data_IF_247662664005
#
_entry.id   IF_247662664005
#
_cell.length_a   1.000
_cell.length_b   1.000
_cell.length_c   1.000
_cell.angle_alpha   90.00
_cell.angle_beta   90.00
_cell.angle_gamma   90.00
#
_symmetry.space_group_name_H-M   'P 1'
#
loop_
_entity.id
_entity.type
_entity.pdbx_description
1 polymer ?
#
# COMPACT_ATOMS: atom_id res chain seq x y z
N UNK A 1 32.88 -58.94 -12.95
CA UNK A 1 33.58 -57.67 -12.89
C UNK A 1 34.09 -57.12 -13.99
N UNK A 2 34.13 -55.62 -13.59
CA UNK A 2 34.07 -54.68 -12.80
C UNK A 2 33.24 -53.75 -13.37
N UNK A 3 32.22 -52.74 -12.40
CA UNK A 3 31.59 -51.63 -11.76
C UNK A 3 32.77 -50.72 -11.82
N UNK A 4 32.03 -49.30 -11.60
CA UNK A 4 32.27 -48.26 -10.75
C UNK A 4 33.88 -47.15 -11.53
N UNK A 5 33.36 -46.17 -11.47
CA UNK A 5 32.40 -44.79 -11.76
C UNK A 5 32.89 -43.71 -11.96
N UNK A 6 32.65 -42.49 -11.64
CA UNK A 6 31.53 -41.52 -11.63
C UNK A 6 31.18 -39.91 -11.85
N UNK A 7 30.82 -39.08 -11.48
CA UNK A 7 30.51 -37.84 -11.19
C UNK A 7 31.29 -37.18 -12.74
N UNK A 8 30.28 -36.31 -13.29
CA UNK A 8 29.92 -34.94 -12.92
C UNK A 8 30.86 -33.64 -14.00
N UNK A 9 30.68 -32.99 -14.99
CA UNK A 9 30.64 -31.66 -15.35
C UNK A 9 29.58 -30.84 -15.43
N UNK A 10 29.31 -30.35 -13.69
CA UNK A 10 28.67 -29.37 -13.52
C UNK A 10 29.20 -27.90 -13.95
N UNK A 11 28.48 -27.48 -15.52
CA UNK A 11 28.61 -25.76 -15.31
C UNK A 11 28.28 -24.92 -14.22
N UNK A 12 29.14 -24.59 -14.22
CA UNK A 12 28.85 -23.31 -12.82
C UNK A 12 27.42 -22.45 -13.57
N UNK A 13 26.21 -22.67 -12.55
CA UNK A 13 25.41 -21.70 -12.85
C UNK A 13 25.34 -20.31 -13.20
N UNK A 14 24.94 -19.76 -14.51
CA UNK A 14 25.34 -18.47 -14.73
C UNK A 14 24.76 -17.30 -13.75
N UNK A 15 26.00 -16.74 -13.23
CA UNK A 15 25.84 -15.68 -11.96
C UNK A 15 24.62 -14.87 -12.54
N UNK A 16 23.27 -15.09 -11.36
CA UNK A 16 22.36 -14.50 -11.53
C UNK A 16 22.75 -13.13 -10.97
N UNK A 17 22.62 -11.95 -11.87
CA UNK A 17 23.00 -10.84 -12.03
C UNK A 17 22.36 -10.46 -10.58
N UNK A 18 23.09 -9.74 -9.86
CA UNK A 18 22.83 -9.44 -8.63
C UNK A 18 21.86 -8.23 -9.33
N UNK A 19 20.68 -7.86 -9.42
CA UNK A 19 19.63 -7.31 -10.45
C UNK A 19 19.36 -5.98 -8.43
N UNK A 20 20.21 -4.32 -8.74
CA UNK A 20 19.95 -4.24 -7.69
C UNK A 20 18.50 -3.99 -7.54
N UNK A 21 17.76 -3.85 -6.18
CA UNK A 21 16.67 -3.55 -5.76
C UNK A 21 16.01 -2.40 -6.45
N UNK A 22 14.61 -2.61 -6.91
CA UNK A 22 14.31 -0.96 -7.62
C UNK A 22 13.97 -0.21 -6.60
N UNK A 23 13.81 -0.80 -5.12
CA UNK A 23 13.02 0.06 -3.94
C UNK A 23 13.75 -0.62 -2.96
N UNK A 24 13.96 0.52 -2.27
CA UNK A 24 14.66 0.43 -0.92
C UNK A 24 13.53 -0.57 -0.25
N UNK A 25 12.43 0.33 -0.37
CA UNK A 25 11.18 -0.73 0.40
C UNK A 25 9.86 -0.74 -0.05
N UNK A 26 8.82 -1.64 -0.04
CA UNK A 26 7.34 -1.86 -0.69
C UNK A 26 6.55 -1.29 0.84
N UNK A 27 5.09 -1.03 0.79
CA UNK A 27 4.43 -0.62 1.39
C UNK A 27 2.81 -1.16 0.88
N UNK A 28 2.51 -2.99 1.39
CA UNK A 28 1.17 -2.93 1.03
C UNK A 28 0.07 -2.42 1.79
N UNK A 29 -0.60 -1.58 1.42
CA UNK A 29 -2.17 -0.93 1.69
C UNK A 29 -2.71 -2.27 2.15
N UNK A 30 -3.64 -1.60 3.16
CA UNK A 30 -5.24 -2.61 3.47
C UNK A 30 -6.31 -2.22 3.31
N UNK A 31 -6.81 -2.93 2.84
CA UNK A 31 -8.31 -2.63 1.93
C UNK A 31 -9.35 -2.99 2.54
N UNK A 32 -9.75 -2.20 4.08
CA UNK A 32 -10.32 -2.68 4.83
C UNK A 32 -11.52 -1.77 4.52
N UNK A 33 -13.06 -2.54 5.90
CA UNK A 33 -12.50 -3.89 6.86
C UNK A 33 -13.24 -4.70 6.18
N UNK A 34 -12.60 -6.18 6.80
CA UNK A 34 -12.65 -7.34 6.51
C UNK A 34 -13.19 -8.20 7.20
N UNK A 35 -14.48 -9.31 6.43
CA UNK A 35 -14.09 -10.36 7.07
C UNK A 35 -13.69 -11.08 6.53
N UNK A 36 -13.41 -12.28 7.56
CA UNK A 36 -12.94 -13.66 7.37
C UNK A 36 -13.79 -14.77 6.87
N UNK A 37 -12.98 -15.27 6.03
CA UNK A 37 -14.46 -16.39 5.30
C UNK A 37 -13.91 -18.06 5.43
N UNK A 38 -14.27 -19.08 5.54
CA UNK A 38 -13.12 -20.21 5.67
C UNK A 38 -13.15 -20.50 3.94
N UNK A 39 -12.04 -21.06 3.94
CA UNK A 39 -11.55 -21.54 2.16
C UNK A 39 -11.43 -23.17 2.39
N UNK A 40 -12.02 -23.70 1.56
CA UNK A 40 -12.11 -25.53 0.97
C UNK A 40 -10.20 -25.88 1.20
N UNK A 41 -9.76 -24.65 0.43
CA UNK A 41 -8.30 -25.22 0.69
C UNK A 41 -7.88 -24.86 2.02
N UNK A 42 -7.13 -25.72 3.10
CA UNK A 42 -6.48 -25.11 4.01
C UNK A 42 -5.18 -24.44 4.12
N UNK A 43 -4.67 -23.87 3.31
CA UNK A 43 -3.37 -23.29 3.06
C UNK A 43 -4.06 -22.11 2.89
N UNK A 44 -4.82 -21.98 2.44
CA UNK A 44 -5.52 -20.73 2.47
C UNK A 44 -6.21 -20.31 2.92
N UNK A 45 -6.39 -21.08 4.17
CA UNK A 45 -8.00 -20.72 4.97
C UNK A 45 -7.11 -20.23 6.92
N UNK A 46 -7.66 -18.96 7.21
CA UNK A 46 -8.70 -18.14 6.45
C UNK A 46 -8.31 -17.25 5.13
N UNK A 47 -9.77 -16.93 4.36
CA UNK A 47 -9.29 -16.03 3.33
C UNK A 47 -9.76 -14.90 3.71
N UNK A 48 -9.90 -13.69 3.41
CA UNK A 48 -10.03 -12.33 3.60
C UNK A 48 -11.19 -12.26 2.07
N UNK A 49 -12.67 -11.80 2.71
CA UNK A 49 -13.79 -11.56 1.95
C UNK A 49 -13.25 -10.22 0.71
N UNK A 50 -11.86 -9.51 1.13
CA UNK A 50 -11.83 -9.03 0.50
C UNK A 50 -10.42 -9.60 -0.65
N UNK A 51 -11.06 -9.95 -1.77
CA UNK A 51 -9.43 -9.98 -2.58
C UNK A 51 -8.66 -9.27 -2.80
N UNK A 52 -9.10 -8.45 -2.81
CA UNK A 52 -7.52 -6.73 -3.12
C UNK A 52 -6.58 -7.52 -1.95
N UNK A 53 -7.00 -7.67 -1.00
CA UNK A 53 -5.87 -7.75 0.53
C UNK A 53 -4.49 -9.27 -0.43
N UNK A 54 -5.74 -10.22 -0.61
CA UNK A 54 -4.84 -11.01 -1.22
C UNK A 54 -3.94 -10.99 -2.53
N UNK A 55 -4.31 -10.10 -3.26
CA UNK A 55 -3.73 -9.25 -4.35
C UNK A 55 -1.96 -8.62 -3.93
N UNK A 56 -2.69 -7.67 -2.74
CA UNK A 56 -1.30 -7.04 -2.08
C UNK A 56 -0.55 -7.63 -1.57
N UNK A 57 -1.08 -8.69 -1.06
CA UNK A 57 0.43 -9.53 0.02
C UNK A 57 1.16 -10.33 -0.95
N UNK A 58 0.32 -10.94 -2.25
CA UNK A 58 1.46 -11.63 -2.75
C UNK A 58 2.40 -11.26 -3.81
N UNK A 59 1.42 -9.77 -4.38
CA UNK A 59 2.56 -8.79 -5.33
C UNK A 59 3.73 -8.70 -4.51
N UNK A 60 3.38 -8.20 -3.00
CA UNK A 60 4.40 -7.49 -2.07
C UNK A 60 5.67 -9.14 -2.05
N UNK A 61 4.98 -9.58 -1.75
CA UNK A 61 5.79 -11.53 -1.87
C UNK A 61 6.48 -11.85 -3.17
N UNK A 62 6.21 -11.57 -4.21
CA UNK A 62 6.91 -11.26 -5.40
C UNK A 62 8.23 -10.27 -5.59
N UNK A 63 7.61 -9.52 -5.25
CA UNK A 63 8.69 -7.84 -5.18
C UNK A 63 9.99 -8.47 -3.77
N UNK A 64 9.82 -8.91 -3.21
CA UNK A 64 10.91 -9.18 -2.27
C UNK A 64 11.62 -10.23 -2.37
N UNK A 65 10.54 -11.30 -2.72
CA UNK A 65 11.37 -12.80 -2.93
C UNK A 65 11.94 -12.59 -4.36
N UNK A 66 11.97 -11.76 -5.50
CA UNK A 66 12.52 -11.15 -6.65
C UNK A 66 13.45 -10.68 -6.69
N UNK A 67 13.78 -10.30 -5.11
CA UNK A 67 15.12 -8.61 -5.25
C UNK A 67 14.61 -7.16 -5.49
N UNK A 68 13.04 -6.97 -6.09
CA UNK A 68 13.33 -6.29 -6.57
C UNK A 68 12.80 -4.67 -5.69
N UNK A 69 12.49 -4.99 -4.34
CA UNK A 69 12.55 -4.68 -2.94
C UNK A 69 12.94 -4.79 -2.39
N UNK A 70 14.11 -4.24 -1.09
CA UNK A 70 14.79 -5.29 -0.13
C UNK A 70 13.72 -5.59 1.18
N UNK A 71 12.71 -5.33 1.57
CA UNK A 71 11.66 -5.37 2.22
C UNK A 71 10.57 -4.61 2.15
N UNK A 72 9.67 -5.46 2.62
CA UNK A 72 7.81 -5.49 2.51
C UNK A 72 7.41 -5.08 3.68
N UNK A 73 6.66 -3.62 4.05
CA UNK A 73 5.99 -3.49 4.55
C UNK A 73 4.28 -4.02 4.14
N UNK A 74 3.74 -4.55 5.45
CA UNK A 74 2.16 -5.04 5.30
C UNK A 74 1.70 -4.20 6.31
N UNK A 75 0.42 -3.58 5.96
CA UNK A 75 -0.23 -2.11 6.74
C UNK A 75 -1.86 -2.12 6.38
N UNK A 76 -2.33 -2.40 7.60
CA UNK A 76 -3.62 -2.13 8.18
C UNK A 76 -3.72 -2.26 9.31
N UNK A 77 -4.96 -1.20 9.49
CA UNK A 77 -5.72 -1.54 11.36
C UNK A 77 -6.53 -2.68 11.17
N UNK A 78 -7.27 -2.33 12.87
CA UNK A 78 -7.78 -4.02 13.09
C UNK A 78 -9.56 -3.72 12.64
N UNK A 79 -9.29 -5.15 11.63
CA UNK A 79 -10.47 -6.16 10.75
C UNK A 79 -12.12 -6.15 11.84
N UNK A 80 -12.72 -4.82 12.62
CA UNK A 80 -13.52 -5.67 13.66
C UNK A 80 -15.19 -5.66 12.92
N UNK A 81 -15.25 -6.21 11.92
CA UNK A 81 -16.13 -7.07 12.01
C UNK A 81 -16.26 -8.61 11.90
N UNK A 82 -16.06 -9.38 12.77
CA UNK A 82 -16.13 -11.06 12.86
C UNK A 82 -17.82 -11.18 12.72
N UNK A 83 -18.60 -11.68 11.90
CA UNK A 83 -19.28 -12.49 11.35
C UNK A 83 -19.05 -13.64 11.06
N UNK A 84 -19.24 -14.81 12.10
CA UNK A 84 -18.16 -15.79 12.52
C UNK A 84 -18.71 -17.08 12.19
N UNK A 85 -19.48 -17.11 11.06
CA UNK A 85 -20.13 -18.05 10.20
C UNK A 85 -19.10 -19.34 9.67
N UNK A 86 -19.35 -20.24 10.58
CA UNK A 86 -18.60 -21.55 9.96
C UNK A 86 -17.20 -21.41 10.21
N UNK A 87 -16.32 -20.83 10.40
CA UNK A 87 -14.58 -20.86 10.95
C UNK A 87 -14.80 -21.32 12.03
N UNK A 88 -14.05 -22.39 12.30
CA UNK A 88 -13.48 -22.94 14.09
C UNK A 88 -12.78 -22.09 14.53
N UNK A 89 -12.79 -21.33 15.86
CA UNK A 89 -12.08 -20.61 16.06
C UNK A 89 -11.18 -21.36 17.29
N UNK A 90 -9.60 -21.25 16.86
CA UNK A 90 -8.45 -21.46 17.67
C UNK A 90 -7.77 -20.12 18.09
N UNK A 91 -7.07 -20.13 18.68
CA UNK A 91 -6.14 -19.09 18.93
C UNK A 91 -5.59 -18.58 18.15
N UNK A 92 -5.08 -19.10 16.87
CA UNK A 92 -4.12 -18.59 15.91
C UNK A 92 -5.18 -17.91 14.99
N UNK A 93 -6.14 -18.15 14.67
CA UNK A 93 -7.47 -17.56 14.11
C UNK A 93 -7.82 -15.99 15.09
N UNK A 94 -7.49 -16.21 16.20
CA UNK A 94 -7.37 -15.00 16.95
C UNK A 94 -7.04 -14.59 17.05
N UNK A 95 -5.10 -14.44 16.74
CA UNK A 95 -4.72 -14.11 16.55
C UNK A 95 -4.34 -13.13 15.15
N UNK A 96 -4.61 -13.81 14.38
CA UNK A 96 -4.63 -13.58 12.91
C UNK A 96 -5.89 -12.29 12.13
N UNK A 97 -6.94 -12.65 13.71
CA UNK A 97 -8.15 -11.37 13.54
C UNK A 97 -7.48 -10.45 14.27
N UNK A 98 -6.41 -9.94 14.26
CA UNK A 98 -5.75 -8.67 15.24
C UNK A 98 -5.78 -7.80 14.56
N UNK A 99 -5.07 -7.51 12.91
CA UNK A 99 -4.88 -6.80 11.96
C UNK A 99 -4.95 -6.71 10.76
N UNK A 100 -5.58 -5.98 9.78
CA UNK A 100 -5.35 -6.40 8.57
C UNK A 100 -3.86 -6.62 8.22
N UNK A 101 -2.90 -6.56 8.52
CA UNK A 101 -1.51 -6.75 8.23
C UNK A 101 -0.89 -8.20 8.83
N UNK A 102 -1.63 -8.72 10.06
CA UNK A 102 -1.51 -10.05 9.91
C UNK A 102 -2.25 -11.18 9.17
N UNK A 103 -3.37 -10.64 8.66
CA UNK A 103 -4.03 -11.21 7.83
C UNK A 103 -2.85 -11.49 6.17
N UNK A 104 -2.79 -10.25 5.68
CA UNK A 104 -1.71 -9.72 5.09
C UNK A 104 -0.31 -10.78 4.93
N UNK A 105 0.07 -10.83 6.00
CA UNK A 105 1.11 -11.29 6.57
C UNK A 105 1.21 -13.54 6.59
N UNK A 106 0.29 -13.76 6.92
CA UNK A 106 -0.44 -14.86 6.62
C UNK A 106 -0.70 -15.06 5.13
N UNK A 107 -1.24 -14.81 4.55
CA UNK A 107 -1.20 -15.03 2.75
C UNK A 107 0.14 -14.58 2.18
N UNK A 108 1.22 -13.86 2.67
CA UNK A 108 2.50 -13.66 2.24
C UNK A 108 3.05 -14.50 2.69
N UNK A 109 3.13 -15.15 4.04
CA UNK A 109 4.06 -16.78 4.35
C UNK A 109 3.31 -17.66 3.67
N UNK A 110 2.14 -18.04 3.49
CA UNK A 110 1.68 -19.32 2.39
C UNK A 110 2.15 -19.00 1.06
N UNK A 111 1.86 -18.59 0.63
CA UNK A 111 1.91 -18.19 -0.45
C UNK A 111 3.72 -17.96 -1.21
N UNK A 112 3.99 -19.25 -2.26
CA UNK A 112 5.29 -19.12 -3.13
C UNK A 112 4.70 -18.54 -4.45
N UNK A 113 5.42 -17.37 -4.77
CA UNK A 113 6.00 -16.61 -5.63
C UNK A 113 6.41 -17.83 -7.02
N UNK A 114 5.80 -17.76 -8.18
CA UNK A 114 6.02 -18.64 -9.63
C UNK A 114 7.34 -18.46 -10.11
N UNK A 115 8.06 -19.01 -10.22
CA UNK A 115 9.60 -19.28 -10.83
C UNK A 115 10.23 -18.77 -9.91
N UNK A 116 10.29 -18.76 -8.48
CA UNK A 116 11.29 -17.80 -7.47
C UNK A 116 11.63 -19.13 -6.45
N UNK A 117 12.95 -18.95 -6.46
CA UNK A 117 13.69 -20.26 -5.76
C UNK A 117 13.03 -20.02 -4.11
N UNK A 118 13.48 -21.45 -3.72
CA UNK A 118 12.93 -21.51 -2.29
C UNK A 118 13.48 -20.96 -1.43
N UNK A 119 14.62 -20.81 -1.27
CA UNK A 119 15.64 -20.14 -0.50
C UNK A 119 15.21 -18.42 -0.51
N UNK A 120 14.91 -17.81 -1.54
CA UNK A 120 14.50 -16.67 -2.20
C UNK A 120 13.11 -16.22 -1.41
N UNK A 121 12.53 -17.34 -1.50
CA UNK A 121 10.79 -17.11 -1.20
C UNK A 121 11.09 -17.42 0.70
N UNK A 122 11.95 -17.93 1.31
CA UNK A 122 12.13 -18.16 2.94
C UNK A 122 12.80 -16.66 3.22
N UNK A 123 13.59 -16.23 1.95
CA UNK A 123 14.50 -15.00 2.56
C UNK A 123 13.61 -13.94 2.57
N UNK A 124 12.40 -13.73 1.69
CA UNK A 124 11.14 -12.42 1.74
C UNK A 124 10.58 -12.77 2.85
N UNK A 125 10.73 -13.73 3.47
CA UNK A 125 9.43 -13.76 5.18
C UNK A 125 10.29 -13.45 5.69
N UNK A 126 11.55 -13.29 6.21
CA UNK A 126 12.47 -12.66 7.02
C UNK A 126 12.85 -11.27 6.66
N UNK A 127 12.17 -10.97 5.57
CA UNK A 127 12.07 -9.44 4.93
C UNK A 127 10.82 -8.34 5.11
N UNK A 128 9.75 -9.16 5.71
CA UNK A 128 8.35 -9.17 6.17
C UNK A 128 8.60 -7.66 7.02
N UNK A 129 7.94 -6.65 7.18
CA UNK A 129 7.63 -5.89 8.65
C UNK A 129 5.78 -5.75 8.79
N UNK A 130 5.51 -5.71 9.76
CA UNK A 130 4.12 -5.47 10.43
C UNK A 130 3.59 -4.22 10.57
N UNK A 131 2.66 -3.58 10.38
CA UNK A 131 2.30 -2.20 10.86
C UNK A 131 0.92 -2.20 11.15
N UNK A 132 0.63 -1.83 12.18
CA UNK A 132 -1.08 -2.47 12.80
C UNK A 132 -1.72 -1.02 12.88
N UNK A 133 -1.48 0.16 12.80
CA UNK A 133 -2.33 1.43 12.99
C UNK A 133 -3.24 2.10 11.83
N UNK A 134 -2.30 1.91 10.52
CA UNK A 134 -3.09 2.76 9.58
C UNK A 134 -4.54 2.26 9.30
N UNK A 135 -5.51 3.20 9.80
CA UNK A 135 -6.81 3.18 9.31
C UNK A 135 -7.32 3.72 8.26
N UNK A 136 -6.92 4.15 7.22
CA UNK A 136 -7.12 4.28 6.10
C UNK A 136 -5.48 4.43 4.83
N UNK A 137 -5.67 4.57 3.59
CA UNK A 137 -4.88 4.72 2.49
C UNK A 137 -3.55 5.46 2.63
N UNK A 138 -4.06 6.65 3.34
CA UNK A 138 -3.36 7.70 3.28
C UNK A 138 -2.39 7.07 4.81
N UNK A 139 -2.99 6.69 6.06
CA UNK A 139 -2.62 6.25 6.88
C UNK A 139 -1.41 4.75 6.69
N UNK A 140 -1.47 4.23 5.76
CA UNK A 140 -0.44 2.94 4.93
C UNK A 140 0.58 3.75 4.83
N UNK A 141 0.54 4.37 3.82
CA UNK A 141 1.49 5.25 3.35
C UNK A 141 2.70 6.04 4.33
N UNK A 142 1.91 6.75 5.16
CA UNK A 142 2.46 7.58 6.25
C UNK A 142 3.02 6.57 7.56
N UNK A 143 1.97 5.38 8.24
CA UNK A 143 3.00 4.58 9.11
C UNK A 143 3.87 3.88 8.73
N UNK A 144 3.38 3.56 7.47
CA UNK A 144 5.08 3.01 6.71
C UNK A 144 6.33 3.78 6.50
N UNK A 145 5.90 4.99 6.18
CA UNK A 145 7.18 5.90 6.09
C UNK A 145 7.49 6.14 7.48
N UNK A 146 7.06 5.93 8.71
CA UNK A 146 7.36 6.33 10.06
C UNK A 146 8.13 5.21 10.66
N UNK A 147 7.60 3.66 9.98
CA UNK A 147 8.46 2.66 10.30
C UNK A 147 9.95 2.98 9.18
N UNK A 148 10.20 3.39 8.07
CA UNK A 148 11.01 3.52 7.84
C UNK A 148 12.25 4.70 8.52
N UNK A 149 11.70 6.08 8.28
CA UNK A 149 12.08 6.52 9.69
C UNK A 149 12.78 6.47 10.52
N UNK A 150 12.45 5.85 11.22
CA UNK A 150 12.44 5.21 12.74
C UNK A 150 13.88 4.22 12.55
N UNK A 151 14.00 3.75 11.23
CA UNK A 151 14.84 2.37 11.06
C UNK A 151 16.64 3.25 9.97
N UNK A 152 15.75 4.12 9.22
CA UNK A 152 17.50 5.31 9.20
C UNK A 152 17.79 5.91 10.26
N UNK A 153 19.69 5.42 10.17
CA UNK A 153 20.66 5.88 11.09
C UNK A 153 20.29 7.25 11.20
N UNK A 154 19.76 8.07 9.87
CA UNK A 154 19.81 9.73 10.06
C UNK A 154 18.46 9.99 10.89
N UNK A 155 17.32 8.94 10.77
CA UNK A 155 15.75 9.27 11.73
C UNK A 155 14.80 9.99 10.33
N UNK A 156 15.75 9.63 9.08
CA UNK A 156 14.51 10.57 8.03
C UNK A 156 14.73 9.56 7.30
N UNK A 157 14.17 8.53 6.30
CA UNK A 157 14.27 7.86 5.33
C UNK A 157 14.01 8.85 3.78
N UNK A 158 15.31 8.55 3.33
CA UNK A 158 14.97 9.08 1.90
C UNK A 158 15.38 8.14 0.77
N UNK A 159 15.22 6.68 1.20
CA UNK A 159 15.07 5.79 -0.43
C UNK A 159 14.23 6.02 -1.13
N UNK A 160 14.16 5.15 -2.20
CA UNK A 160 13.12 4.97 -3.16
C UNK A 160 12.42 3.63 -2.64
N UNK A 161 10.88 4.21 -2.40
CA UNK A 161 9.64 3.00 -2.42
C UNK A 161 8.43 2.87 -3.27
N UNK A 162 7.79 1.76 -3.06
CA UNK A 162 6.95 1.47 -3.78
C UNK A 162 5.56 1.29 -2.77
N UNK A 163 4.47 2.28 -3.10
CA UNK A 163 3.09 1.24 -2.52
C UNK A 163 2.30 0.44 -3.35
N UNK A 164 2.18 -0.44 -2.73
CA UNK A 164 1.45 -1.87 -3.44
C UNK A 164 -0.19 -1.76 -3.41
N UNK A 165 -1.01 -1.44 -3.85
CA UNK A 165 -1.86 -1.76 -3.80
C UNK A 165 -2.72 -1.76 -4.80
N UNK A 166 -4.19 -2.32 -5.36
CA UNK A 166 -4.77 -2.82 -6.32
C UNK A 166 -5.10 -1.69 -7.29
N UNK A 167 -4.93 -1.90 -8.76
CA UNK A 167 -5.47 -1.31 -10.23
C UNK A 167 -6.27 -0.47 -9.69
N UNK A 168 -7.15 -0.50 -8.62
CA UNK A 168 -8.34 0.72 -8.97
C UNK A 168 -8.16 1.89 -7.70
N UNK A 169 -7.11 1.49 -7.50
CA UNK A 169 -6.36 2.80 -5.87
C UNK A 169 -5.37 3.38 -6.77
N UNK A 170 -4.83 3.14 -7.64
CA UNK A 170 -3.52 3.75 -8.67
C UNK A 170 -3.53 4.97 -8.85
N UNK A 171 -4.30 5.92 -9.30
CA UNK A 171 -4.94 6.93 -9.60
C UNK A 171 -5.18 7.46 -8.25
N UNK A 172 -5.62 7.34 -7.13
CA UNK A 172 -6.00 8.41 -5.69
C UNK A 172 -4.39 8.02 -5.37
N UNK A 173 -3.47 6.97 -5.51
CA UNK A 173 -2.17 6.69 -4.79
C UNK A 173 -1.03 7.96 -5.29
N UNK A 174 -1.50 7.67 -6.96
CA UNK A 174 -0.78 8.64 -7.77
C UNK A 174 -0.85 10.13 -7.22
N UNK A 175 -2.20 10.80 -7.11
CA UNK A 175 -2.18 11.85 -6.93
C UNK A 175 -1.67 12.03 -5.08
N UNK A 176 -2.07 11.39 -4.50
CA UNK A 176 -1.49 11.29 -3.12
C UNK A 176 -0.11 11.67 -3.23
N UNK A 177 0.39 11.42 -3.74
CA UNK A 177 2.43 11.31 -4.24
C UNK A 177 2.64 12.66 -4.91
N UNK A 178 1.64 13.21 -5.61
CA UNK A 178 1.60 14.87 -5.92
C UNK A 178 1.29 15.61 -4.68
N UNK A 179 0.27 15.57 -4.06
CA UNK A 179 -0.35 15.90 -2.97
C UNK A 179 0.95 16.34 -1.75
N UNK A 180 1.24 15.16 -1.85
CA UNK A 180 1.99 15.02 -0.63
C UNK A 180 3.34 15.43 -0.64
N UNK A 181 3.98 15.55 -1.93
CA UNK A 181 5.44 15.78 -2.47
C UNK A 181 6.29 14.72 -2.29
N UNK A 182 5.83 13.53 -1.94
CA UNK A 182 6.20 12.55 -1.65
C UNK A 182 7.24 11.77 -3.53
N UNK A 183 7.88 12.72 -4.04
CA UNK A 183 8.74 11.81 -5.13
C UNK A 183 9.49 10.70 -5.38
N UNK A 184 10.06 10.64 -4.28
CA UNK A 184 10.66 9.10 -4.06
C UNK A 184 10.11 7.73 -3.84
N UNK A 185 8.51 8.05 -3.50
CA UNK A 185 7.52 6.82 -4.01
C UNK A 185 7.03 7.03 -5.16
N UNK A 186 6.40 5.37 -5.57
CA UNK A 186 5.78 5.03 -7.15
C UNK A 186 4.64 4.07 -6.44
N UNK A 187 3.76 4.31 -7.22
CA UNK A 187 2.55 3.31 -6.85
C UNK A 187 2.77 1.88 -7.75
N UNK A 188 2.25 0.75 -7.28
CA UNK A 188 2.75 -0.33 -7.73
C UNK A 188 1.48 -1.40 -7.87
N UNK A 189 0.97 -1.46 -8.89
CA UNK A 189 -0.15 -2.09 -8.99
C UNK A 189 -0.25 -3.47 -8.80
N UNK A 190 -1.06 -4.06 -7.66
CA UNK A 190 -0.29 -5.71 -7.66
C UNK A 190 -0.95 -6.56 -8.49
N UNK A 191 -1.47 -6.27 -9.28
CA UNK A 191 -2.69 -7.22 -10.29
C UNK A 191 -1.55 -6.92 -11.59
N UNK A 192 -0.34 -5.73 -11.85
CA UNK A 192 0.75 -5.53 -12.15
C UNK A 192 1.61 -6.38 -11.90
N UNK A 193 1.94 -6.43 -10.89
CA UNK A 193 2.94 -7.47 -10.54
C UNK A 193 2.64 -9.04 -10.60
N UNK A 194 1.45 -9.26 -10.32
CA UNK A 194 0.95 -10.70 -10.53
C UNK A 194 1.26 -10.83 -12.28
N UNK A 195 0.63 -10.04 -12.65
CA UNK A 195 0.66 -10.27 -14.63
C UNK A 195 2.29 -10.41 -14.84
N UNK A 196 3.32 -9.49 -14.74
CA UNK A 196 4.63 -9.81 -14.78
C UNK A 196 5.41 -11.27 -14.15
N UNK A 197 4.56 -11.31 -13.41
CA UNK A 197 5.11 -12.78 -12.74
C UNK A 197 3.90 -13.91 -12.98
N UNK A 198 3.74 -14.03 -14.02
CA UNK A 198 2.94 -15.30 -14.64
C UNK A 198 1.94 -15.83 -14.23
N UNK A 199 1.27 -15.05 -13.51
CA UNK A 199 0.06 -15.38 -12.76
C UNK A 199 -1.02 -15.34 -13.99
N UNK A 200 -1.40 -15.69 -14.29
CA UNK A 200 -2.79 -15.87 -14.66
C UNK A 200 -4.01 -15.62 -13.96
N UNK A 201 -4.71 -14.74 -14.07
CA UNK A 201 -6.15 -14.16 -13.38
C UNK A 201 -7.14 -15.39 -13.66
N UNK A 202 -7.23 -16.64 -12.38
CA UNK A 202 -7.44 -17.36 -12.54
C UNK A 202 -9.06 -18.09 -12.51
N UNK A 203 -9.52 -18.74 -11.42
CA UNK A 203 -11.03 -19.02 -11.15
C UNK A 203 -11.32 -18.43 -9.91
N UNK A 204 -10.81 -17.28 -9.53
CA UNK A 204 -11.35 -15.62 -8.78
C UNK A 204 -11.58 -14.66 -10.20
N UNK A 205 -11.08 -14.59 -11.31
CA UNK A 205 -11.00 -13.68 -12.27
C UNK A 205 -9.80 -12.64 -11.38
N UNK A 206 -10.13 -11.54 -12.29
CA UNK A 206 -8.85 -10.04 -11.34
C UNK A 206 -9.62 -9.75 -10.32
N UNK A 207 -10.39 -10.68 -9.97
CA UNK A 207 -11.48 -9.65 -8.57
C UNK A 207 -12.52 -9.37 -9.20
N UNK A 208 -13.69 -8.57 -8.79
CA UNK A 208 -14.90 -7.98 -9.19
C UNK A 208 -14.05 -6.49 -10.11
N UNK A 209 -14.99 -6.48 -11.01
CA UNK A 209 -14.67 -4.87 -11.25
C UNK A 209 -14.80 -3.78 -10.14
N UNK A 210 -13.99 -2.43 -10.33
CA UNK A 210 -13.93 -1.49 -9.26
C UNK A 210 -15.67 -1.12 -9.54
N UNK A 211 -16.54 -1.31 -10.14
CA UNK A 211 -17.87 -0.64 -10.08
C UNK A 211 -18.65 -1.50 -9.30
N UNK A 212 -18.49 -2.75 -8.85
CA UNK A 212 -18.82 -4.00 -7.95
C UNK A 212 -18.46 -3.52 -6.13
N UNK A 213 -16.61 -2.79 -5.98
CA UNK A 213 -16.90 -2.91 -4.77
C UNK A 213 -17.29 -0.87 -4.15
N UNK A 214 -17.14 -0.20 -5.15
CA UNK A 214 -17.23 0.96 -5.16
C UNK A 214 -18.84 1.60 -5.32
N UNK A 215 -19.32 0.65 -5.83
CA UNK A 215 -21.14 0.79 -5.30
C UNK A 215 -21.55 0.30 -3.80
N UNK A 216 -20.49 -0.19 -3.00
CA UNK A 216 -21.05 -0.80 -1.71
C UNK A 216 -20.13 0.41 -0.61
N UNK A 217 -19.00 0.71 -0.43
CA UNK A 217 -18.09 1.89 -0.11
C UNK A 217 -18.49 2.77 -0.23
N UNK A 218 -18.64 3.75 -1.72
CA UNK A 218 -19.03 4.84 -1.48
C UNK A 218 -19.95 5.15 -2.74
N UNK A 219 -20.98 4.96 -2.23
CA UNK A 219 -22.25 5.38 -3.19
C UNK A 219 -22.30 6.73 -3.39
N UNK A 220 -22.66 7.10 -4.39
CA UNK A 220 -22.27 8.38 -5.65
C UNK A 220 -20.98 9.07 -6.01
N UNK A 221 -19.74 8.23 -5.41
CA UNK A 221 -18.51 8.87 -5.58
C UNK A 221 -17.44 8.31 -6.33
N UNK A 222 -16.64 9.03 -6.80
CA UNK A 222 -15.52 7.92 -7.68
C UNK A 222 -14.57 7.55 -6.78
N UNK A 223 -14.25 7.07 -6.74
CA UNK A 223 -12.88 6.43 -5.47
C UNK A 223 -12.45 6.54 -3.99
N UNK A 224 -13.15 7.78 -3.70
CA UNK A 224 -12.75 9.28 -2.86
C UNK A 224 -11.26 10.28 -3.47
N UNK A 225 -11.09 10.34 -4.75
CA UNK A 225 -10.31 10.59 -5.55
C UNK A 225 -10.43 12.09 -5.36
N UNK A 226 -11.63 12.10 -5.61
CA UNK A 226 -12.48 13.68 -5.51
C UNK A 226 -12.52 14.28 -4.48
N UNK A 227 -12.37 13.77 -3.19
CA UNK A 227 -12.35 14.13 -1.34
C UNK A 227 -10.97 14.57 -1.23
N UNK A 228 -9.74 13.84 -2.10
CA UNK A 228 -8.65 14.72 -1.54
C UNK A 228 -8.20 15.61 -2.41
N UNK A 229 -9.14 15.95 -4.14
CA UNK A 229 -8.58 16.85 -4.79
C UNK A 229 -9.58 18.35 -4.54
N UNK A 230 -10.85 18.21 -3.80
CA UNK A 230 -11.59 19.31 -3.67
C UNK A 230 -11.87 19.71 -2.38
N UNK A 231 -11.06 18.57 -1.33
CA UNK A 231 -11.64 19.30 -0.13
C UNK A 231 -10.48 19.22 1.00
N UNK A 232 -9.84 19.76 1.59
CA UNK A 232 -8.20 20.20 2.12
C UNK A 232 -8.68 18.88 3.38
N UNK A 233 -9.64 19.28 4.16
CA UNK A 233 -9.61 18.98 5.30
C UNK A 233 -10.24 16.90 5.22
N UNK A 234 -10.60 16.35 4.40
CA UNK A 234 -10.25 14.82 4.00
C UNK A 234 -9.76 14.31 4.19
N UNK A 235 -8.02 15.02 3.98
CA UNK A 235 -6.73 14.57 4.50
C UNK A 235 -5.77 15.48 5.24
N UNK A 236 -5.95 16.73 5.87
CA UNK A 236 -5.29 17.50 6.62
C UNK A 236 -5.35 16.72 8.48
N UNK A 237 -6.27 15.72 8.66
CA UNK A 237 -6.18 15.01 9.82
C UNK A 237 -5.18 14.10 9.68
N UNK A 238 -5.10 13.28 8.41
CA UNK A 238 -4.09 12.30 8.72
C UNK A 238 -2.62 12.62 8.05
N UNK A 239 -2.42 13.77 8.08
CA UNK A 239 -1.54 14.52 8.38
C UNK A 239 -0.43 14.62 9.54
N UNK A 240 -1.46 14.36 10.81
CA UNK A 240 -0.64 14.65 12.05
C UNK A 240 -0.21 13.01 12.71
N UNK A 241 -0.70 11.94 11.81
CA UNK A 241 0.03 10.80 11.67
C UNK A 241 1.74 10.83 11.54
N UNK A 242 2.06 11.53 10.97
CA UNK A 242 3.59 11.75 10.57
C UNK A 242 4.48 12.08 11.65
N UNK A 243 4.90 10.92 11.86
CA UNK A 243 5.95 11.33 13.39
C UNK A 243 7.08 12.35 13.69
N UNK A 244 8.17 12.16 11.63
CA UNK A 244 8.91 12.95 12.04
C UNK A 244 8.82 14.38 11.44
N UNK A 245 9.14 15.55 12.88
CA UNK A 245 8.76 16.53 12.70
C UNK A 245 9.37 17.44 10.94
N UNK A 246 10.28 16.95 9.96
CA UNK A 246 10.66 17.33 8.76
C UNK A 246 9.86 17.07 7.97
N UNK A 247 9.32 15.45 7.90
CA UNK A 247 8.33 14.81 6.84
C UNK A 247 6.96 15.75 7.29
N UNK A 248 6.58 15.96 7.89
CA UNK A 248 5.35 16.64 8.53
C UNK A 248 5.06 18.03 8.14
N UNK A 249 6.59 18.77 8.13
CA UNK A 249 6.40 19.69 7.05
C UNK A 249 6.55 19.98 6.21
N UNK A 250 7.15 18.92 5.53
CA UNK A 250 7.51 19.10 4.33
C UNK A 250 6.34 18.51 3.24
N UNK A 251 5.56 17.29 3.87
CA UNK A 251 4.16 17.31 3.28
C UNK A 251 3.23 18.05 3.70
N UNK A 252 3.26 18.61 5.11
CA UNK A 252 2.11 20.03 4.96
C UNK A 252 2.35 20.97 3.94
N UNK A 253 3.49 21.75 3.79
CA UNK A 253 3.84 22.52 2.95
C UNK A 253 3.60 21.99 1.44
N UNK A 254 3.86 20.46 1.01
CA UNK A 254 3.54 20.23 -0.09
C UNK A 254 1.92 20.46 -0.38
N UNK A 255 1.41 19.77 0.59
CA UNK A 255 -0.21 19.83 0.67
C UNK A 255 -1.03 21.27 0.09
N UNK A 256 -0.40 22.16 1.18
CA UNK A 256 -0.54 23.66 1.02
C UNK A 256 -0.40 24.81 -0.82
N UNK A 257 0.42 24.09 -1.05
CA UNK A 257 1.14 23.95 -2.66
C UNK A 257 -0.23 23.27 -3.20
N UNK A 258 -0.49 22.21 -3.07
CA UNK A 258 -1.20 21.55 -3.91
C UNK A 258 -2.58 21.91 -3.88
N UNK A 259 -3.39 22.83 -3.01
CA UNK A 259 -4.42 23.48 -2.62
C UNK A 259 -4.50 24.56 -3.15
N UNK A 260 -3.47 25.62 -2.96
CA UNK A 260 -3.19 27.12 -3.06
C UNK A 260 -2.87 27.57 -4.54
N UNK A 261 -1.93 26.37 -5.47
CA UNK A 261 -1.54 26.94 -6.92
C UNK A 261 -2.71 26.11 -8.03
N UNK A 262 -3.66 26.46 -7.66
CA UNK A 262 -5.07 25.95 -8.60
C UNK A 262 -5.77 26.70 -9.20
N UNK A 263 -6.04 26.44 -10.82
CA UNK A 263 -7.25 27.07 -11.24
C UNK A 263 -8.30 27.83 -10.07
N UNK A 264 -9.08 27.30 -9.12
CA UNK A 264 -9.97 27.22 -7.79
C UNK A 264 -9.00 26.93 -6.80
N UNK A 265 -8.60 27.79 -6.08
CA UNK A 265 -8.15 27.42 -4.68
C UNK A 265 -9.19 26.81 -3.46
N UNK A 266 -8.99 25.98 -3.13
CA UNK A 266 -9.21 25.49 -2.04
C UNK A 266 -9.35 26.02 -0.67
N UNK A 267 -10.13 26.20 -0.28
CA UNK A 267 -10.37 27.03 1.67
C UNK A 267 -9.62 26.21 2.30
N UNK A 268 -8.34 26.57 2.98
CA UNK A 268 -7.20 25.91 3.44
C UNK A 268 -7.76 25.70 5.25
N UNK A 269 -7.59 24.95 5.89
CA UNK A 269 -7.99 25.02 7.51
C UNK A 269 -7.03 26.32 8.16
N UNK A 270 -7.01 26.65 9.10
CA UNK A 270 -6.77 27.77 9.81
C UNK A 270 -5.09 27.26 9.91
N UNK A 271 -4.92 26.43 10.23
CA UNK A 271 -3.80 25.45 10.69
C UNK A 271 -3.09 25.40 9.70
N UNK A 272 -3.08 25.62 8.69
CA UNK A 272 -1.83 25.83 7.55
C UNK A 272 -1.58 27.49 7.37
N UNK A 273 -1.92 28.25 8.23
CA UNK A 273 -1.24 29.53 8.30
C UNK A 273 -0.30 29.85 9.24
N UNK A 274 -0.26 28.32 10.45
CA UNK A 274 0.88 28.49 11.17
C UNK A 274 2.18 27.77 10.76
N UNK A 275 1.97 27.58 9.33
CA UNK A 275 3.18 26.79 8.99
C UNK A 275 4.90 27.68 8.81
N UNK A 276 5.26 27.58 9.16
CA UNK A 276 7.11 28.51 9.44
C UNK A 276 7.12 27.76 7.82
N UNK A 277 8.01 29.13 7.12
CA UNK A 277 8.12 29.27 5.69
C UNK A 277 9.43 28.44 4.84
N UNK A 278 9.89 27.58 6.15
CA UNK A 278 10.77 26.14 6.20
C UNK A 278 10.93 25.93 7.56
N UNK A 279 12.05 24.54 7.42
CA UNK A 279 11.94 23.53 8.69
C UNK A 279 12.59 24.48 9.46
N UNK A 280 12.06 24.68 10.68
CA UNK A 280 12.83 25.12 11.89
C UNK A 280 12.68 23.66 12.82
N UNK A 281 13.70 23.07 13.45
CA UNK A 281 13.70 22.49 13.74
C UNK A 281 13.43 22.74 16.02
N UNK A 282 13.45 24.07 15.91
CA UNK A 282 13.14 25.02 17.41
C UNK A 282 11.16 24.94 17.34
N UNK A 283 10.89 24.91 16.13
CA UNK A 283 9.42 25.51 16.33
C UNK A 283 8.21 24.27 16.68
N UNK A 284 7.35 24.52 17.41
CA UNK A 284 6.51 23.20 18.65
C UNK A 284 5.89 22.65 17.38
N UNK A 285 6.50 21.91 16.14
CA UNK A 285 5.77 20.91 15.13
C UNK A 285 4.20 20.18 16.26
N UNK A 286 4.87 19.75 17.36
CA UNK A 286 3.50 18.77 17.98
C UNK A 286 2.37 19.51 18.56
N UNK A 287 2.36 21.17 19.25
CA UNK A 287 1.71 21.56 18.82
C UNK A 287 0.64 21.85 17.49
N UNK A 288 0.81 22.13 16.59
CA UNK A 288 0.64 21.81 15.08
C UNK A 288 0.04 21.00 14.36
N UNK A 289 0.53 19.76 14.93
CA UNK A 289 -0.01 18.17 14.31
C UNK A 289 -1.02 17.98 15.43
N UNK A 290 -1.38 18.92 16.43
CA UNK A 290 -2.65 18.33 17.18
C UNK A 290 -3.56 19.15 16.48
N UNK A 291 -3.43 20.73 16.20
CA UNK A 291 -4.32 21.35 14.90
C UNK A 291 -5.11 20.77 13.95
N UNK A 292 -3.96 19.89 13.40
CA UNK A 292 -4.04 19.43 12.43
C UNK A 292 -5.27 17.70 12.62
N UNK A 293 -4.70 17.07 13.96
CA UNK A 293 -5.86 16.31 14.10
C UNK A 293 -7.22 16.79 14.29
N UNK A 294 -7.40 17.87 15.29
CA UNK A 294 -8.70 18.59 15.56
C UNK A 294 -9.60 19.11 14.03
N UNK A 295 -8.83 19.24 13.34
CA UNK A 295 -10.02 19.25 11.82
C UNK A 295 -10.99 18.90 11.68
N UNK A 296 -11.98 19.09 11.47
CA UNK A 296 -13.71 18.26 11.42
C UNK A 296 -13.44 18.24 10.08
N UNK A 297 -13.68 16.85 10.18
CA UNK A 297 -13.65 16.15 8.62
C UNK A 297 -15.36 16.20 8.31
N UNK A 298 -14.73 17.30 7.11
CA UNK A 298 -15.93 17.31 5.96
C UNK A 298 -16.18 16.38 4.90
N UNK A 299 -17.18 15.64 4.38
CA UNK A 299 -17.37 15.23 3.44
C UNK A 299 -18.00 16.00 2.31
N UNK A 300 -17.48 16.42 0.69
CA UNK A 300 -18.59 17.18 0.18
C UNK A 300 -18.92 16.22 -0.84
N UNK A 301 -20.30 16.87 -1.63
CA UNK A 301 -20.67 15.57 -2.77
C UNK A 301 -20.66 16.17 -3.77
N UNK A 302 -19.97 14.97 -4.94
CA UNK A 302 -19.26 15.16 -5.93
C UNK A 302 -20.05 15.92 -7.20
N UNK A 303 -20.21 16.80 -7.38
CA UNK A 303 -20.79 18.16 -8.42
C UNK A 303 -20.72 17.84 -9.83
N UNK A 304 -19.70 17.19 -10.18
CA UNK A 304 -19.22 17.04 -11.48
C UNK A 304 -20.17 15.73 -12.29
N UNK A 305 -19.46 15.58 -13.12
CA UNK A 305 -19.86 14.43 -14.28
C UNK A 305 -19.18 12.78 -13.72
N UNK A 306 -20.39 12.47 -13.15
CA UNK A 306 -19.46 10.98 -12.41
C UNK A 306 -19.14 9.80 -13.07
N UNK A 307 -19.69 9.74 -14.54
CA UNK A 307 -19.05 8.66 -15.75
C UNK A 307 -18.08 9.03 -16.49
N UNK A 308 -17.90 10.27 -16.64
CA UNK A 308 -16.67 11.01 -17.24
C UNK A 308 -15.64 11.19 -16.32
N UNK A 309 -15.67 10.79 -14.90
CA UNK A 309 -14.56 10.93 -14.25
C UNK A 309 -14.17 9.55 -14.01
N UNK A 310 -15.26 8.98 -13.73
CA UNK A 310 -14.93 7.10 -14.06
C UNK A 310 -14.30 6.56 -15.08
N UNK A 311 -14.71 6.70 -16.34
CA UNK A 311 -13.85 6.90 -17.51
C UNK A 311 -12.23 6.71 -17.48
N UNK A 312 -12.03 8.44 -16.93
CA UNK A 312 -10.76 8.46 -16.75
C UNK A 312 -10.00 8.05 -16.12
N UNK A 313 -10.31 7.79 -14.39
CA UNK A 313 -9.84 6.86 -13.97
C UNK A 313 -9.75 5.54 -13.70
N UNK A 314 -10.89 4.70 -14.89
CA UNK A 314 -10.36 3.02 -15.16
C UNK A 314 -9.00 3.71 -16.04
N UNK A 315 -9.24 5.08 -17.00
CA UNK A 315 -7.81 4.38 -18.15
C UNK A 315 -6.45 4.77 -16.94
N UNK A 316 -6.40 5.70 -16.52
CA UNK A 316 -5.34 5.77 -15.51
C UNK A 316 -5.20 4.87 -14.72
N UNK A 317 -5.84 4.06 -14.27
CA UNK A 317 -5.72 2.77 -13.78
C UNK A 317 -4.57 1.58 -14.43
N UNK A 318 -5.14 1.71 -15.27
CA UNK A 318 -4.59 1.02 -16.45
C UNK A 318 -3.52 1.59 -17.02
N UNK A 319 -2.73 2.55 -17.33
CA UNK A 319 -1.90 2.86 -17.73
C UNK A 319 -1.17 3.13 -16.49
N UNK A 320 -1.54 3.24 -15.76
CA UNK A 320 -0.47 2.91 -14.01
C UNK A 320 -0.28 1.58 -13.94
N UNK A 321 -0.74 0.46 -14.45
CA UNK A 321 -0.51 -0.98 -14.09
C UNK A 321 0.36 -1.35 -15.31
N UNK A 322 -0.03 -1.06 -16.55
CA UNK A 322 0.92 -0.72 -17.53
C UNK A 322 2.73 -0.28 -17.49
N UNK A 323 2.58 1.00 -16.75
CA UNK A 323 3.91 1.76 -16.41
C UNK A 323 4.05 -0.05 -14.58
N UNK A 324 3.67 -0.25 -14.21
CA UNK A 324 3.85 -1.06 -13.41
C UNK A 324 4.73 -2.41 -14.10
N UNK A 325 4.27 -2.63 -15.30
CA UNK A 325 4.88 -3.55 -16.50
C UNK A 325 6.04 -3.22 -16.63
N UNK A 326 6.18 -2.35 -16.78
CA UNK A 326 7.36 -1.71 -17.69
C UNK A 326 8.27 -1.44 -16.40
N UNK A 327 7.84 -1.21 -15.56
CA UNK A 327 8.43 -1.36 -13.70
C UNK A 327 9.69 -2.59 -14.09
N UNK A 328 9.12 -3.38 -14.22
CA UNK A 328 9.41 -4.84 -13.59
C UNK A 328 10.49 -6.05 -14.31
#
# INVERSE_FOLDING_TARGET
MSEVSYFGSSEPTKSKEVIAPRFDAVIACGMGPMELKASHDPKTNPVPSNVFNYFNAVATKNLVARGWAREGILSGYHSRQTQREGIRTDVALEELARSESSVLAHIFDQTRPKDTDIEAVKGAAKLKILEENAKTTFGNIFEGLNLLDRKDPQGYFSGSFGVVSSEFHGPRIAEMFQAFGLTNGRFISAEGVLRASGYMGGARGWGPTYDGYNRGAYPGQPAGLQNLVDNPSYVTRDLAVIDHPRRFHEVAHALKSYYSDRPDPAALPDCFSELPKGYDPSFPYEALKRKFADVPFTKHDYVGNIEAARIDYRRRAQELSEQTRMIL
#
